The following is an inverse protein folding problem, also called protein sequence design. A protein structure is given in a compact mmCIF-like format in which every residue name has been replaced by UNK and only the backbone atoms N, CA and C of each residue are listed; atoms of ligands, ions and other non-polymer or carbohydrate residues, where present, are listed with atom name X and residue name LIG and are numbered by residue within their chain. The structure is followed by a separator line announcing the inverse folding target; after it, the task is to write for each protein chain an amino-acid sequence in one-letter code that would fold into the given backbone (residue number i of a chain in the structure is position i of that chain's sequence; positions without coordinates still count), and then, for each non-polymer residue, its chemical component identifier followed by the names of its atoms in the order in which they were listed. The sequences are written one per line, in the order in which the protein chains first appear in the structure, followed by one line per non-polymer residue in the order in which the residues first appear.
data_IF_073030959839
#
_entry.id   IF_073030959839
#
_cell.length_a   1.000
_cell.length_b   1.000
_cell.length_c   1.000
_cell.angle_alpha   90.00
_cell.angle_beta   90.00
_cell.angle_gamma   90.00
#
_symmetry.space_group_name_H-M   'P 1'
#
loop_
_entity.id
_entity.type
_entity.pdbx_description
1 polymer ?
#
# COMPACT_ATOMS: atom_id res chain seq x y z
N UNK A 1 10.42 38.38 16.69
CA UNK A 1 10.40 37.53 15.39
C UNK A 1 10.78 35.93 15.81
N UNK A 2 9.48 35.61 15.45
CA UNK A 2 9.43 33.88 15.66
C UNK A 2 8.02 33.76 15.00
N UNK A 3 8.04 33.02 14.25
CA UNK A 3 7.76 32.42 13.13
C UNK A 3 7.61 30.79 13.48
N UNK A 4 6.48 30.20 14.24
CA UNK A 4 6.27 29.01 14.55
C UNK A 4 5.29 28.89 13.78
N UNK A 5 5.57 28.10 12.28
CA UNK A 5 4.71 26.97 11.09
C UNK A 5 4.61 25.51 11.48
N UNK A 6 3.64 25.72 12.65
CA UNK A 6 3.34 24.13 12.63
C UNK A 6 1.79 24.16 11.96
N UNK A 7 2.42 23.57 10.75
CA UNK A 7 1.37 23.14 9.84
C UNK A 7 1.24 21.75 10.25
N UNK A 8 -0.31 21.27 10.89
CA UNK A 8 -0.41 19.94 10.89
C UNK A 8 -0.41 19.41 9.71
N UNK A 9 0.03 18.01 9.67
CA UNK A 9 -0.08 17.19 8.09
C UNK A 9 -1.81 17.11 7.73
N UNK A 10 -2.62 17.51 8.41
CA UNK A 10 -4.14 17.27 8.31
C UNK A 10 -4.65 18.25 7.17
N UNK A 11 -3.64 19.43 7.25
CA UNK A 11 -4.12 20.48 6.44
C UNK A 11 -3.66 20.07 4.85
N UNK A 12 -2.66 19.65 5.13
CA UNK A 12 -2.27 19.26 3.50
C UNK A 12 -2.71 18.04 2.80
N UNK A 13 -3.63 17.11 3.54
CA UNK A 13 -4.70 16.68 2.81
C UNK A 13 -5.56 17.39 2.36
N UNK A 14 -6.04 18.60 2.99
CA UNK A 14 -7.52 18.89 3.10
C UNK A 14 -7.38 20.08 1.99
N UNK A 15 -6.15 20.59 1.34
CA UNK A 15 -5.66 21.26 0.56
C UNK A 15 -6.03 20.95 -0.93
N UNK A 16 -6.22 19.61 -1.33
CA UNK A 16 -6.28 19.21 -2.40
C UNK A 16 -7.66 19.07 -3.09
N UNK A 17 -8.70 18.83 -2.03
CA UNK A 17 -10.30 19.58 -2.54
C UNK A 17 -10.23 20.47 -3.17
N UNK A 18 -9.60 20.58 -4.32
CA UNK A 18 -10.30 21.70 -5.04
C UNK A 18 -11.78 21.49 -5.37
N UNK A 19 -12.65 22.56 -5.18
CA UNK A 19 -14.20 22.90 -5.56
C UNK A 19 -14.01 22.80 -7.04
N UNK A 20 -14.94 21.88 -7.68
CA UNK A 20 -15.83 21.86 -8.72
C UNK A 20 -16.87 21.25 -9.08
N UNK A 21 -18.28 21.89 -8.63
CA UNK A 21 -19.34 22.12 -9.11
C UNK A 21 -19.42 20.91 -10.63
N UNK A 22 -20.98 20.28 -10.24
CA UNK A 22 -21.58 19.38 -10.84
C UNK A 22 -20.99 17.85 -11.88
N UNK A 23 -20.94 17.30 -11.14
CA UNK A 23 -21.79 15.76 -11.74
C UNK A 23 -21.44 14.89 -10.37
N UNK A 24 -22.74 13.72 -9.92
CA UNK A 24 -22.33 13.15 -9.03
C UNK A 24 -20.82 11.99 -9.26
N UNK A 25 -20.01 12.77 -8.94
CA UNK A 25 -18.63 11.58 -9.08
C UNK A 25 -18.97 11.08 -7.51
N UNK A 26 -19.66 9.80 -7.28
CA UNK A 26 -19.79 9.12 -6.38
C UNK A 26 -18.06 8.96 -5.70
N UNK A 27 -18.41 9.29 -4.58
CA UNK A 27 -17.10 9.27 -4.04
C UNK A 27 -17.09 7.15 -4.07
N UNK A 28 -15.86 7.20 -4.67
CA UNK A 28 -15.45 5.83 -4.69
C UNK A 28 -14.46 5.27 -3.27
N UNK A 29 -14.97 4.82 -2.24
CA UNK A 29 -13.97 4.15 -1.15
C UNK A 29 -13.60 3.17 -1.43
N UNK A 30 -12.41 3.22 -1.62
CA UNK A 30 -11.15 1.79 -1.49
C UNK A 30 -10.81 1.69 -0.15
N UNK A 31 -11.14 0.35 0.23
CA UNK A 31 -10.89 -0.27 1.10
C UNK A 31 -9.36 -1.52 1.13
N UNK A 32 -8.49 -0.75 1.55
CA UNK A 32 -6.80 -1.00 1.85
C UNK A 32 -7.20 -1.39 2.86
N UNK A 33 -5.85 -2.87 2.83
CA UNK A 33 -5.48 -3.91 4.36
C UNK A 33 -3.99 -3.79 4.21
N UNK A 34 -3.44 -4.22 5.14
CA UNK A 34 -1.77 -4.19 5.15
C UNK A 34 -2.09 -5.04 6.68
N UNK A 35 -1.62 -6.63 6.02
CA UNK A 35 -1.17 -7.06 7.35
C UNK A 35 0.14 -8.21 6.97
N UNK A 36 1.17 -7.73 8.31
CA UNK A 36 2.38 -9.04 8.27
C UNK A 36 1.98 -10.10 8.85
N UNK A 37 2.16 -11.49 7.40
CA UNK A 37 1.56 -12.17 7.88
C UNK A 37 2.05 -13.45 9.06
N UNK A 38 3.77 -13.03 9.85
CA UNK A 38 4.31 -13.40 10.68
C UNK A 38 3.39 -14.47 11.43
N UNK A 39 4.00 -15.65 10.86
CA UNK A 39 3.55 -16.82 11.14
C UNK A 39 2.25 -17.61 11.04
N UNK A 40 1.03 -16.89 10.33
CA UNK A 40 0.05 -18.15 9.85
C UNK A 40 0.44 -19.01 9.18
N UNK A 41 1.30 -18.77 7.94
CA UNK A 41 2.20 -19.86 7.36
C UNK A 41 2.79 -20.73 8.51
N UNK A 42 3.22 -20.55 9.41
CA UNK A 42 3.80 -21.59 10.60
C UNK A 42 2.95 -22.26 11.61
N UNK A 43 1.15 -22.19 11.42
CA UNK A 43 0.41 -22.95 11.73
C UNK A 43 0.21 -24.20 10.60
N UNK A 44 1.14 -25.39 11.66
CA UNK A 44 0.89 -26.82 11.13
C UNK A 44 -0.87 -26.78 11.22
N UNK A 45 -1.40 -26.28 10.92
CA UNK A 45 -2.63 -26.61 10.99
C UNK A 45 -4.04 -26.35 9.84
N UNK A 46 -4.06 -26.64 9.14
CA UNK A 46 -4.56 -26.13 7.89
C UNK A 46 -5.82 -25.05 8.32
N UNK A 47 -6.95 -26.13 8.77
CA UNK A 47 -8.52 -25.36 9.50
C UNK A 47 -7.73 -23.76 9.91
N UNK A 48 -7.14 -23.52 10.70
CA UNK A 48 -7.07 -22.39 11.19
C UNK A 48 -6.31 -21.08 10.50
N UNK A 49 -5.85 -21.60 9.30
CA UNK A 49 -5.16 -20.65 7.84
C UNK A 49 -6.82 -20.66 7.35
N UNK A 50 -7.67 -21.70 6.89
CA UNK A 50 -8.54 -21.44 6.44
C UNK A 50 -10.09 -20.25 7.21
N UNK A 51 -10.37 -20.72 8.26
CA UNK A 51 -10.44 -19.92 9.25
C UNK A 51 -10.51 -18.25 9.38
N UNK A 52 -8.70 -18.08 9.22
CA UNK A 52 -8.03 -16.60 8.73
C UNK A 52 -8.38 -16.56 7.28
N UNK A 53 -7.97 -16.65 6.64
CA UNK A 53 -8.23 -16.35 5.22
C UNK A 53 -9.76 -16.08 4.68
N UNK A 54 -10.93 -16.96 5.56
CA UNK A 54 -12.62 -16.69 5.34
C UNK A 54 -12.55 -15.10 6.27
N UNK A 55 -11.87 -15.12 7.86
CA UNK A 55 -11.93 -14.19 8.03
C UNK A 55 -11.69 -12.92 7.27
N UNK A 56 -10.11 -12.97 6.53
CA UNK A 56 -9.98 -11.91 5.81
C UNK A 56 -11.20 -11.33 4.67
N UNK A 57 -11.31 -12.37 3.87
CA UNK A 57 -12.42 -12.29 3.22
C UNK A 57 -13.98 -11.51 3.89
N UNK A 58 -14.13 -11.41 4.86
CA UNK A 58 -15.30 -11.24 5.54
C UNK A 58 -15.18 -9.49 5.92
N UNK A 59 -13.35 -9.19 5.69
CA UNK A 59 -13.59 -7.72 6.22
C UNK A 59 -13.45 -6.75 4.86
N UNK A 60 -14.26 -7.03 3.61
CA UNK A 60 -14.39 -5.99 2.88
C UNK A 60 -13.40 -5.47 2.10
N UNK A 61 -12.51 -5.83 2.13
CA UNK A 61 -11.29 -5.17 1.44
C UNK A 61 -11.28 -5.67 -0.12
N UNK A 62 -11.02 -4.23 -0.56
CA UNK A 62 -10.43 -4.15 -1.61
C UNK A 62 -9.27 -4.66 -2.75
N UNK A 63 -8.32 -4.12 -1.48
CA UNK A 63 -6.82 -4.77 -1.71
C UNK A 63 -6.31 -4.79 -0.60
N UNK A 64 -5.58 -6.17 -0.55
CA UNK A 64 -5.06 -7.02 0.84
C UNK A 64 -3.39 -6.41 0.41
N UNK A 65 -2.45 -6.37 1.22
CA UNK A 65 -1.47 -6.48 0.57
C UNK A 65 -0.48 -7.10 2.42
N UNK A 66 -0.02 -8.00 1.77
CA UNK A 66 0.41 -9.42 2.69
C UNK A 66 2.06 -8.93 3.08
N UNK A 67 2.67 -9.16 3.96
CA UNK A 67 4.21 -9.39 3.97
C UNK A 67 4.61 -10.64 4.80
N UNK A 68 5.87 -11.06 4.74
CA UNK A 68 6.30 -12.24 5.53
C UNK A 68 5.63 -13.13 5.12
N UNK A 69 5.59 -13.41 3.57
CA UNK A 69 4.65 -14.84 3.25
C UNK A 69 5.54 -15.72 2.28
N UNK A 70 5.42 -16.66 2.42
CA UNK A 70 6.01 -17.43 1.59
C UNK A 70 5.30 -17.69 0.20
N UNK A 71 4.72 -16.75 -0.24
CA UNK A 71 3.54 -17.34 -1.58
C UNK A 71 4.12 -15.93 -2.60
N UNK A 72 4.47 -16.39 -4.41
CA UNK A 72 4.43 -15.37 -4.74
C UNK A 72 3.33 -15.24 -5.86
N UNK A 73 2.32 -15.35 -5.13
CA UNK A 73 1.09 -14.94 -6.19
C UNK A 73 0.40 -13.43 -5.59
N UNK A 74 0.32 -12.83 -6.59
CA UNK A 74 -0.11 -11.99 -6.04
C UNK A 74 -1.34 -11.59 -6.51
N UNK A 75 -2.47 -11.34 -6.14
CA UNK A 75 -4.08 -11.39 -6.37
C UNK A 75 -4.62 -10.38 -5.71
N UNK A 76 -5.67 -9.47 -6.31
CA UNK A 76 -6.15 -8.55 -5.60
C UNK A 76 -7.81 -9.06 -5.46
N UNK A 77 -8.63 -8.60 -4.38
CA UNK A 77 -9.79 -9.34 -3.90
C UNK A 77 -10.96 -8.87 -4.78
N UNK A 78 -11.25 -7.38 -5.28
CA UNK A 78 -11.78 -7.15 -5.88
C UNK A 78 -11.34 -7.03 -7.88
N UNK A 79 -12.25 -7.68 -8.47
CA UNK A 79 -11.86 -8.23 -10.32
C UNK A 79 -11.83 -6.75 -11.31
N UNK A 80 -12.58 -5.40 -10.14
CA UNK A 80 -12.51 -3.95 -11.40
C UNK A 80 -11.09 -3.97 -10.63
N UNK A 81 -10.55 -4.14 -10.00
CA UNK A 81 -9.07 -3.77 -9.82
C UNK A 81 -7.94 -4.02 -10.65
N UNK A 82 -7.42 -3.34 -11.35
CA UNK A 82 -5.57 -3.52 -11.65
C UNK A 82 -5.05 -3.44 -11.44
N UNK A 83 -3.66 -4.65 -10.69
CA UNK A 83 -2.69 -4.16 -10.71
C UNK A 83 -1.67 -4.72 -11.14
N UNK A 84 -0.26 -3.89 -11.80
CA UNK A 84 0.54 -4.25 -12.71
C UNK A 84 1.61 -3.66 -11.84
N UNK A 85 2.22 -4.42 -12.11
CA UNK A 85 3.55 -4.27 -10.91
C UNK A 85 4.52 -3.58 -11.77
N UNK A 86 5.35 -2.81 -10.94
CA UNK A 86 6.55 -2.18 -11.20
C UNK A 86 7.72 -2.89 -10.91
N UNK A 87 8.20 -3.06 -11.75
CA UNK A 87 9.86 -3.64 -11.16
C UNK A 87 10.88 -3.28 -10.72
N UNK A 88 11.16 -3.81 -8.79
CA UNK A 88 12.36 -3.39 -8.48
C UNK A 88 12.97 -4.01 -8.29
N UNK A 89 14.38 -3.75 -7.74
CA UNK A 89 15.67 -4.51 -8.06
C UNK A 89 15.89 -4.89 -6.44
N UNK A 90 15.28 -4.47 -5.23
CA UNK A 90 14.86 -4.82 -4.30
C UNK A 90 14.59 -5.82 -3.35
N UNK A 91 15.98 -6.57 -2.54
CA UNK A 91 15.51 -7.83 -1.84
C UNK A 91 14.48 -8.56 -1.18
N UNK A 92 13.32 -8.67 -2.40
CA UNK A 92 12.10 -9.51 -2.30
C UNK A 92 10.80 -8.65 -1.14
N UNK A 93 11.41 -7.39 -0.20
CA UNK A 93 11.03 -7.33 0.37
C UNK A 93 10.22 -5.98 0.31
N UNK A 94 10.16 -5.10 -1.30
CA UNK A 94 9.60 -4.34 -1.68
C UNK A 94 9.00 -4.64 -2.60
N UNK A 95 7.06 -4.92 -2.84
CA UNK A 95 6.75 -5.04 -4.28
C UNK A 95 5.85 -3.42 -4.32
N UNK A 96 5.99 -2.93 -5.57
CA UNK A 96 5.77 -1.93 -5.97
C UNK A 96 4.89 -2.02 -6.90
N UNK A 97 3.24 -1.80 -7.31
CA UNK A 97 2.22 -1.78 -8.16
C UNK A 97 1.66 -0.81 -8.45
N UNK A 98 1.37 -0.19 -9.39
CA UNK A 98 0.35 0.94 -9.64
C UNK A 98 -1.36 -0.21 -10.12
N UNK A 99 -1.89 1.02 -9.04
CA UNK A 99 -3.06 0.64 -8.87
C UNK A 99 -4.06 1.34 -9.84
N UNK A 100 -5.32 0.22 -10.92
CA UNK A 100 -5.81 1.24 -11.50
C UNK A 100 -7.65 0.44 -11.76
N UNK A 101 -8.58 1.02 -11.98
CA UNK A 101 -10.07 0.60 -11.62
C UNK A 101 -10.07 0.22 -13.59
N UNK A 102 -10.73 -0.98 -13.45
CA UNK A 102 -11.32 -0.90 -15.11
C UNK A 102 -12.22 -0.36 -15.81
N UNK A 103 -12.65 0.51 -14.76
CA UNK A 103 -13.62 1.66 -15.27
C UNK A 103 -13.30 3.01 -15.05
N UNK A 104 -12.19 3.70 -14.45
CA UNK A 104 -11.51 4.63 -14.19
C UNK A 104 -11.95 5.39 -13.13
N UNK A 105 -12.39 4.49 -12.17
CA UNK A 105 -13.15 5.20 -11.34
C UNK A 105 -12.61 6.07 -10.02
N UNK A 106 -11.33 5.89 -10.24
CA UNK A 106 -10.12 6.32 -9.92
C UNK A 106 -9.26 7.18 -10.52
N UNK A 107 -8.12 8.18 -10.45
CA UNK A 107 -7.28 8.23 -10.68
C UNK A 107 -5.95 6.83 -10.57
N UNK A 108 -5.16 6.31 -11.16
CA UNK A 108 -4.33 5.32 -11.06
C UNK A 108 -3.42 6.34 -9.94
N UNK A 109 -2.91 4.91 -8.91
CA UNK A 109 -2.24 5.12 -7.89
C UNK A 109 -0.76 4.25 -7.89
N UNK A 110 0.25 4.33 -7.25
CA UNK A 110 1.37 3.60 -6.70
C UNK A 110 1.34 2.86 -5.83
N UNK A 111 0.88 1.81 -5.34
CA UNK A 111 0.73 1.17 -4.07
C UNK A 111 2.47 0.39 -3.73
N UNK A 112 3.20 0.96 -2.30
CA UNK A 112 4.14 0.46 -2.18
C UNK A 112 3.89 -0.67 -1.05
N UNK A 113 3.97 -1.95 -0.94
CA UNK A 113 4.11 -2.67 0.11
C UNK A 113 5.63 -3.07 0.64
N UNK A 114 6.12 -2.79 1.69
CA UNK A 114 7.44 -2.68 2.24
C UNK A 114 7.89 -3.75 3.49
N UNK A 115 8.02 -4.45 3.01
CA UNK A 115 8.74 -5.62 4.12
C UNK A 115 10.14 -5.03 5.22
N UNK A 116 10.24 -4.18 6.00
CA UNK A 116 11.29 -3.79 6.73
C UNK A 116 11.96 -4.29 7.45
N UNK A 117 13.45 -4.75 7.42
CA UNK A 117 14.24 -5.73 8.18
C UNK A 117 14.09 -5.58 9.95
N UNK A 118 14.44 -6.47 10.94
CA UNK A 118 14.41 -6.09 11.88
C UNK A 118 15.64 -5.52 12.64
N UNK A 119 16.74 -5.75 12.02
CA UNK A 119 18.12 -4.92 12.91
C UNK A 119 17.64 -3.56 12.43
N UNK A 120 18.00 -3.00 13.07
CA UNK A 120 18.10 -1.29 12.83
C UNK A 120 19.20 -0.99 11.85
N UNK A 121 20.50 -1.32 11.98
CA UNK A 121 21.31 -0.75 10.93
C UNK A 121 20.67 -1.26 9.16
N UNK A 122 20.22 -2.04 9.12
CA UNK A 122 19.86 -2.85 7.94
C UNK A 122 18.43 -1.95 7.74
N UNK A 123 17.97 -1.88 8.64
CA UNK A 123 16.52 -0.57 8.14
C UNK A 123 16.78 0.53 7.97
N UNK A 124 17.61 1.20 8.48
CA UNK A 124 18.03 2.42 7.90
C UNK A 124 18.51 2.61 6.47
N UNK A 125 19.87 1.62 5.88
CA UNK A 125 20.11 1.30 4.90
C UNK A 125 19.24 0.79 3.89
N UNK A 126 18.05 0.04 4.18
CA UNK A 126 17.12 -0.37 3.08
C UNK A 126 16.13 0.35 2.82
N UNK A 127 15.78 1.59 3.47
CA UNK A 127 14.81 2.84 3.59
C UNK A 127 15.38 3.99 2.33
N UNK A 128 16.65 3.98 2.89
CA UNK A 128 17.76 5.01 1.87
C UNK A 128 17.50 4.56 0.57
N UNK A 129 17.92 2.92 0.43
CA UNK A 129 17.92 2.24 -1.00
C UNK A 129 16.08 2.47 -1.39
N UNK A 130 15.29 2.45 -0.63
CA UNK A 130 13.80 2.69 -1.25
C UNK A 130 13.49 3.94 -1.55
N UNK A 131 13.77 5.17 -0.98
CA UNK A 131 13.38 6.45 -1.51
C UNK A 131 14.43 6.61 -2.39
N UNK A 132 15.55 6.19 -2.74
CA UNK A 132 16.21 6.13 -4.12
C UNK A 132 15.25 5.97 -5.40
N UNK A 133 14.46 4.81 -5.17
CA UNK A 133 13.95 4.37 -6.36
C UNK A 133 12.99 5.39 -6.98
N UNK A 134 13.07 5.37 -8.79
CA UNK A 134 12.22 6.22 -9.17
C UNK A 134 10.52 6.52 -8.75
N UNK A 135 9.94 5.28 -8.27
CA UNK A 135 8.68 6.28 -8.16
C UNK A 135 8.75 6.81 -6.40
N UNK A 136 9.72 7.13 -6.01
CA UNK A 136 9.93 8.18 -4.26
C UNK A 136 11.40 9.18 -4.86
N UNK A 137 11.85 8.87 -5.59
CA UNK A 137 13.15 10.18 -6.10
C UNK A 137 13.01 11.25 -5.89
N UNK A 138 11.36 11.61 -6.34
CA UNK A 138 10.71 12.87 -6.67
C UNK A 138 10.56 13.52 -5.58
N UNK A 139 10.48 13.01 -4.23
CA UNK A 139 10.08 13.61 -3.02
C UNK A 139 11.33 14.17 -2.11
N UNK A 140 12.53 13.80 -2.98
CA UNK A 140 14.22 14.04 -2.41
C UNK A 140 14.35 15.28 -2.52
N UNK A 141 13.92 16.47 -3.11
CA UNK A 141 14.23 18.12 -2.93
C UNK A 141 12.97 18.31 -2.47
N UNK A 142 13.61 18.49 -0.81
CA UNK A 142 13.15 20.14 -0.60
C UNK A 142 14.37 20.27 0.75
#
# INVERSE_FOLDING_TARGET
MNNNNNSNFSDLLASHSTNNNNNHSKLITLNIGSLNYRSVAKLSLPEKRQSFVHHLRLQSLDILSLQDTNAEDKTCLNPSITVTLIPVTVDQRLIICEISHTRRMFEPFTLANLYAPPQHAQNCMSFGSVLSLPPFSSFSTD
#
